data_IF_151769647314
#
_entry.id   IF_151769647314
#
_cell.length_a   1.000
_cell.length_b   1.000
_cell.length_c   1.000
_cell.angle_alpha   90.00
_cell.angle_beta   90.00
_cell.angle_gamma   90.00
#
_symmetry.space_group_name_H-M   'P 1'
#
loop_
_entity.id
_entity.type
_entity.pdbx_description
1 polymer ?
#
# COMPACT_ATOMS: atom_id res chain seq x y z
N UNK A 1 14.44 -12.03 1.57
CA UNK A 1 13.57 -10.92 1.64
C UNK A 1 14.74 -9.74 2.11
N UNK A 2 15.02 -9.06 1.31
CA UNK A 2 15.65 -7.92 1.57
C UNK A 2 15.07 -6.85 2.64
N UNK A 3 13.86 -6.48 2.34
CA UNK A 3 13.02 -5.63 3.02
C UNK A 3 11.61 -5.95 3.70
N UNK A 4 11.70 -6.36 5.06
CA UNK A 4 10.30 -6.61 4.74
C UNK A 4 9.13 -5.80 4.90
N UNK A 5 7.72 -6.02 4.87
CA UNK A 5 6.97 -4.68 4.60
C UNK A 5 6.90 -4.37 6.32
N UNK A 6 7.17 -5.23 7.00
CA UNK A 6 7.24 -5.09 8.54
C UNK A 6 7.60 -4.09 9.15
N UNK A 7 8.89 -4.07 8.46
CA UNK A 7 9.92 -3.17 8.99
C UNK A 7 9.09 -1.02 8.74
N UNK A 8 8.81 -1.33 7.56
CA UNK A 8 8.27 -0.36 6.59
C UNK A 8 7.22 0.16 7.77
N UNK A 9 6.73 -0.71 7.88
CA UNK A 9 5.20 -0.48 8.91
C UNK A 9 5.29 0.07 10.46
N UNK A 10 6.43 -0.29 10.93
CA UNK A 10 6.84 0.44 12.50
C UNK A 10 7.62 1.23 12.09
N UNK A 11 8.30 1.54 11.40
CA UNK A 11 9.62 3.01 10.84
C UNK A 11 8.07 3.85 10.49
N UNK A 12 6.84 3.79 10.04
CA UNK A 12 5.67 4.42 9.25
C UNK A 12 4.77 5.04 10.87
N UNK A 13 4.21 4.07 11.75
CA UNK A 13 4.16 3.55 13.09
C UNK A 13 4.99 4.77 13.98
N UNK A 14 6.09 5.03 14.11
CA UNK A 14 7.03 5.66 14.61
C UNK A 14 6.67 7.10 14.58
N UNK A 15 6.38 7.80 13.33
CA UNK A 15 5.95 8.69 12.60
C UNK A 15 5.04 9.71 13.60
N UNK A 16 3.74 8.56 13.80
CA UNK A 16 2.85 9.28 14.74
C UNK A 16 1.85 9.77 13.92
N UNK A 17 0.95 9.33 12.94
CA UNK A 17 0.58 10.53 12.51
C UNK A 17 -1.14 9.59 12.43
N UNK A 18 -2.02 10.27 12.48
CA UNK A 18 -3.18 9.75 12.62
C UNK A 18 -4.28 8.97 11.49
N UNK A 19 -4.73 8.10 11.60
CA UNK A 19 -5.01 7.14 11.18
C UNK A 19 -6.23 7.80 10.37
N UNK A 20 -6.78 7.51 9.08
CA UNK A 20 -7.98 8.26 9.09
C UNK A 20 -8.61 7.38 7.59
N UNK A 21 -7.96 6.41 7.68
CA UNK A 21 -8.58 5.07 6.82
C UNK A 21 -8.14 4.16 7.42
N UNK A 22 -8.97 3.04 7.85
CA UNK A 22 -8.65 2.09 8.93
C UNK A 22 -7.62 1.00 7.87
N UNK A 23 -7.05 0.09 8.21
CA UNK A 23 -6.24 -1.35 7.48
C UNK A 23 -7.20 -1.99 7.22
N UNK A 24 -7.28 -2.08 5.90
CA UNK A 24 -8.21 -2.82 4.94
C UNK A 24 -7.92 -3.64 3.48
N UNK A 25 -8.55 -4.77 3.08
CA UNK A 25 -7.81 -5.00 1.60
C UNK A 25 -8.22 -3.94 0.71
N UNK A 26 -7.34 -4.18 -0.47
CA UNK A 26 -7.56 -3.31 -1.72
C UNK A 26 -7.54 -4.45 -2.90
N UNK A 27 -8.31 -4.09 -4.02
CA UNK A 27 -8.90 -4.72 -4.70
C UNK A 27 -8.44 -5.29 -6.33
N UNK A 28 -8.33 -6.07 -6.68
CA UNK A 28 -7.48 -6.02 -8.46
C UNK A 28 -8.08 -7.19 -8.54
N UNK A 29 -9.40 -7.22 -10.04
CA UNK A 29 -9.98 -8.20 -10.56
C UNK A 29 -10.69 -9.13 -9.67
N UNK A 30 -11.32 -8.57 -8.64
CA UNK A 30 -12.07 -9.16 -7.01
C UNK A 30 -11.45 -9.73 -6.66
N UNK A 31 -9.79 -9.65 -6.51
CA UNK A 31 -8.70 -10.32 -5.58
C UNK A 31 -8.26 -9.52 -4.58
N UNK A 32 -7.64 -9.77 -3.45
CA UNK A 32 -6.79 -8.91 -2.42
C UNK A 32 -5.39 -9.04 -3.37
N UNK A 33 -5.29 -8.09 -3.45
CA UNK A 33 -3.79 -7.61 -4.51
C UNK A 33 -2.99 -7.15 -3.11
N UNK A 34 -3.28 -7.03 -1.84
CA UNK A 34 -3.09 -6.19 -0.78
C UNK A 34 -3.68 -6.09 0.27
N UNK A 35 -3.03 -5.08 1.28
CA UNK A 35 -3.79 -4.05 2.48
C UNK A 35 -3.13 -2.81 2.22
N UNK A 36 -4.13 -1.96 2.61
CA UNK A 36 -3.89 -0.88 2.73
C UNK A 36 -4.30 0.36 4.07
N UNK A 37 -4.13 1.64 4.35
CA UNK A 37 -3.97 2.07 5.80
C UNK A 37 -3.65 3.72 5.11
N UNK A 38 -4.25 5.22 5.30
CA UNK A 38 -3.97 6.09 5.00
C UNK A 38 -4.25 6.82 6.36
N UNK A 39 -3.14 7.90 6.24
CA UNK A 39 -2.48 8.52 7.51
C UNK A 39 -2.95 10.18 6.99
N UNK A 40 -3.37 11.23 7.93
CA UNK A 40 -3.98 12.23 7.93
C UNK A 40 -2.49 12.96 7.00
N UNK A 41 -1.34 12.98 6.93
CA UNK A 41 -0.30 13.53 6.28
C UNK A 41 -0.28 13.12 4.99
N UNK A 42 -1.54 12.61 4.46
CA UNK A 42 -1.96 12.35 2.97
C UNK A 42 -0.58 11.12 2.66
N UNK A 43 -0.24 10.61 3.33
CA UNK A 43 0.44 9.13 3.46
C UNK A 43 -0.49 8.10 2.73
N UNK A 44 -0.55 7.18 2.07
CA UNK A 44 -1.29 5.25 2.07
C UNK A 44 -0.30 4.61 2.17
N UNK A 45 -0.47 3.75 3.23
CA UNK A 45 0.82 2.74 3.38
C UNK A 45 0.08 1.30 2.50
N UNK A 46 0.69 0.83 1.42
CA UNK A 46 -0.03 -0.08 1.04
C UNK A 46 1.21 -1.43 1.11
N UNK A 47 0.63 -2.83 0.93
CA UNK A 47 1.17 -4.12 0.60
C UNK A 47 0.61 -4.34 -0.43
N UNK A 48 1.29 -5.81 -1.07
CA UNK A 48 0.59 -6.78 -2.26
C UNK A 48 2.28 -7.04 -3.02
N UNK A 49 2.79 -6.50 -3.30
CA UNK A 49 4.28 -6.55 -4.29
C UNK A 49 5.45 -7.25 -3.30
N UNK A 50 6.44 -7.82 -4.72
CA UNK A 50 7.78 -8.06 -4.07
C UNK A 50 8.51 -7.05 -3.86
N UNK A 51 10.04 -7.61 -3.35
CA UNK A 51 10.65 -6.34 -3.57
C UNK A 51 11.48 -5.74 -4.80
N UNK A 52 11.19 -6.73 -5.92
CA UNK A 52 11.05 -5.64 -7.09
C UNK A 52 9.64 -5.71 -7.92
N UNK A 53 9.10 -5.15 -8.59
CA UNK A 53 7.50 -4.52 -9.44
C UNK A 53 7.20 -6.19 -9.78
N UNK A 54 8.52 -7.34 -10.56
CA UNK A 54 8.30 -8.02 -11.36
C UNK A 54 7.39 -9.11 -11.30
N UNK A 55 7.13 -9.32 -9.86
CA UNK A 55 6.53 -10.54 -8.85
C UNK A 55 5.15 -10.15 -9.40
N UNK A 56 4.60 -9.08 -9.25
CA UNK A 56 3.29 -8.74 -9.72
C UNK A 56 2.87 -7.37 -10.42
N UNK A 57 3.58 -7.87 -12.01
CA UNK A 57 2.77 -6.15 -12.68
C UNK A 57 2.08 -5.72 -12.83
N UNK A 58 0.41 -6.88 -12.63
CA UNK A 58 -0.62 -6.23 -12.90
C UNK A 58 -1.08 -5.33 -11.75
N UNK A 59 -0.99 -5.62 -10.29
CA UNK A 59 -1.09 -4.59 -9.72
C UNK A 59 -0.35 -3.69 -9.24
N UNK A 60 0.62 -3.83 -9.49
CA UNK A 60 1.55 -3.18 -9.15
C UNK A 60 1.20 -2.02 -10.45
N UNK A 61 0.69 -1.85 -11.65
CA UNK A 61 0.12 -1.21 -12.30
C UNK A 61 -1.16 -0.62 -11.91
N UNK A 62 -1.86 -0.79 -11.57
CA UNK A 62 -2.99 -0.74 -11.10
C UNK A 62 -2.80 0.39 -9.61
N UNK A 63 -2.05 0.09 -8.66
CA UNK A 63 -1.64 0.98 -7.32
C UNK A 63 -1.24 1.96 -8.19
N UNK A 64 0.26 1.85 -9.15
CA UNK A 64 0.28 3.20 -9.84
C UNK A 64 -0.21 4.09 -10.15
N UNK A 65 -1.15 3.51 -11.63
CA UNK A 65 -2.14 4.74 -11.98
C UNK A 65 -3.19 5.18 -10.95
N UNK A 66 -3.56 3.99 -9.90
CA UNK A 66 -4.30 4.81 -8.89
C UNK A 66 -4.10 6.18 -7.97
N UNK A 67 -2.58 5.70 -7.77
CA UNK A 67 -1.45 6.88 -7.12
C UNK A 67 -1.53 8.04 -7.74
N UNK A 68 -1.41 8.54 -9.29
CA UNK A 68 -0.92 9.13 -9.95
C UNK A 68 -2.34 9.92 -10.15
N UNK A 69 -3.50 9.34 -10.49
CA UNK A 69 -5.15 9.93 -10.26
C UNK A 69 -5.37 10.30 -9.15
N UNK A 70 -4.73 9.84 -8.14
CA UNK A 70 -5.62 10.57 -6.58
C UNK A 70 -7.04 9.62 -6.18
N UNK A 71 -6.81 8.29 -7.04
CA UNK A 71 -7.85 7.26 -6.42
C UNK A 71 -7.27 6.54 -5.87
N UNK A 72 -8.59 6.22 -4.70
CA UNK A 72 -8.11 5.23 -3.85
C UNK A 72 -7.75 3.81 -3.98
N UNK A 73 -6.93 2.62 -3.36
CA UNK A 73 -6.88 2.03 -3.76
C UNK A 73 -8.03 0.90 -2.96
#
# INVERSE_FOLDING_TARGET
>A
MLVPFLATQDWIRSLNYSIIDHWRPWLVHNQVAGYTKTYADKMTFATGGGHTIEYKPDENSVMFERWVSGQPL
#
